data_IF_378544683108
#
_entry.id   IF_378544683108
#
_cell.length_a   1.000
_cell.length_b   1.000
_cell.length_c   1.000
_cell.angle_alpha   90.00
_cell.angle_beta   90.00
_cell.angle_gamma   90.00
#
_symmetry.space_group_name_H-M   'P 1'
#
loop_
_entity.id
_entity.type
_entity.pdbx_description
1 polymer ?
#
# COMPACT_ATOMS: atom_id res chain seq x y z
N UNK A 1 2.51 75.56 17.67
CA UNK A 1 0.98 74.58 16.77
C UNK A 1 1.59 73.64 15.84
N UNK A 2 2.70 74.14 15.06
CA UNK A 2 3.41 73.52 14.20
C UNK A 2 3.49 72.02 14.41
N UNK A 3 4.57 71.81 15.76
CA UNK A 3 5.53 70.82 16.15
C UNK A 3 4.47 69.79 16.79
N UNK A 4 3.49 70.12 17.13
CA UNK A 4 2.34 68.99 17.80
C UNK A 4 1.71 68.95 17.05
N UNK A 5 1.80 69.21 15.83
CA UNK A 5 0.90 68.27 14.56
C UNK A 5 2.18 67.62 13.98
N UNK A 6 3.06 67.63 13.93
CA UNK A 6 4.36 66.96 13.25
C UNK A 6 4.53 65.89 13.69
N UNK A 7 4.23 65.95 15.23
CA UNK A 7 4.13 64.70 16.55
C UNK A 7 3.18 63.68 16.28
N UNK A 8 1.95 64.51 15.90
CA UNK A 8 0.69 63.55 15.66
C UNK A 8 0.95 62.71 14.85
N UNK A 9 1.36 63.17 13.11
CA UNK A 9 1.59 62.80 11.77
C UNK A 9 2.45 61.44 12.19
N UNK A 10 3.63 61.70 12.58
CA UNK A 10 4.05 61.12 12.91
C UNK A 10 4.20 59.66 13.62
N UNK A 11 3.19 59.57 14.42
CA UNK A 11 2.50 58.65 15.18
C UNK A 11 1.03 57.70 14.74
N UNK A 12 0.68 58.50 13.89
CA UNK A 12 0.02 57.90 13.04
C UNK A 12 0.49 57.15 12.12
N UNK A 13 1.44 57.64 11.38
CA UNK A 13 2.17 56.95 10.17
C UNK A 13 2.95 55.63 10.99
N UNK A 14 3.56 55.71 12.32
CA UNK A 14 3.55 54.47 12.94
C UNK A 14 2.67 53.30 13.02
N UNK A 15 1.49 53.65 13.64
CA UNK A 15 0.41 53.26 13.77
C UNK A 15 -0.32 52.52 12.51
N UNK A 16 0.12 53.27 11.33
CA UNK A 16 -0.22 52.56 10.13
C UNK A 16 0.29 51.10 9.53
N UNK A 17 2.07 51.65 10.07
CA UNK A 17 2.92 50.86 9.38
C UNK A 17 2.91 49.37 10.39
N UNK A 18 2.49 49.72 11.44
CA UNK A 18 2.24 48.77 12.38
C UNK A 18 1.14 47.33 11.99
N UNK A 19 0.13 48.06 11.59
CA UNK A 19 -1.11 47.42 10.99
C UNK A 19 -0.73 47.00 9.86
N UNK A 20 -0.40 47.42 9.32
CA UNK A 20 0.26 46.33 7.99
C UNK A 20 1.65 45.03 8.22
N UNK A 21 1.77 45.56 9.27
CA UNK A 21 3.08 44.26 9.87
C UNK A 21 2.06 43.05 10.43
N UNK A 22 1.12 43.59 11.38
CA UNK A 22 -0.09 42.76 11.62
C UNK A 22 -0.92 42.07 10.69
N UNK A 23 -1.08 42.84 9.58
CA UNK A 23 -2.01 42.40 8.39
C UNK A 23 -1.27 41.23 7.79
N UNK A 24 0.35 41.58 7.52
CA UNK A 24 0.71 40.86 6.72
C UNK A 24 1.01 39.07 7.49
N UNK A 25 1.65 39.31 8.87
CA UNK A 25 1.68 38.25 9.96
C UNK A 25 0.11 37.42 9.70
N UNK A 26 -1.16 38.26 9.62
CA UNK A 26 -2.07 37.24 9.81
C UNK A 26 -2.43 36.60 8.18
N UNK A 27 -1.99 37.22 6.98
CA UNK A 27 -1.72 36.40 5.91
C UNK A 27 -1.24 35.23 5.80
N UNK A 28 0.58 35.40 6.39
CA UNK A 28 1.27 34.44 6.47
C UNK A 28 0.78 32.97 7.63
N UNK A 29 -0.13 33.30 8.15
CA UNK A 29 -0.71 32.10 9.39
C UNK A 29 -1.33 31.57 8.76
N UNK A 30 -2.03 32.30 7.65
CA UNK A 30 -3.96 31.93 7.41
C UNK A 30 -3.19 31.03 6.23
N UNK A 31 -2.07 31.54 5.74
CA UNK A 31 -1.80 31.35 4.05
C UNK A 31 -0.72 29.82 4.36
N UNK A 32 -0.40 29.39 6.28
CA UNK A 32 0.46 28.34 6.28
C UNK A 32 -0.74 27.35 7.02
N UNK A 33 -1.81 27.74 7.33
CA UNK A 33 -2.75 27.13 7.48
C UNK A 33 -3.95 26.27 6.90
N UNK A 34 -3.98 27.07 5.54
CA UNK A 34 -4.69 26.52 4.31
C UNK A 34 -3.69 25.22 3.62
N UNK A 35 -2.43 25.65 3.46
CA UNK A 35 -1.49 25.07 3.66
C UNK A 35 -1.08 23.86 4.11
N UNK A 36 -1.41 23.88 5.57
CA UNK A 36 -1.50 22.46 6.39
C UNK A 36 -2.78 21.76 5.76
N UNK A 37 -3.98 22.25 5.84
CA UNK A 37 -5.09 21.83 4.94
C UNK A 37 -5.72 21.33 3.80
N UNK A 38 -4.76 21.94 2.73
CA UNK A 38 -5.01 21.75 1.65
C UNK A 38 -3.67 21.39 1.23
N UNK A 39 -2.23 21.85 1.50
CA UNK A 39 -0.94 21.81 0.63
C UNK A 39 -0.36 20.70 1.69
N UNK A 40 -0.62 19.79 2.24
CA UNK A 40 -0.34 18.09 2.94
C UNK A 40 -1.15 17.70 1.88
N UNK A 41 -0.71 17.64 0.58
CA UNK A 41 -1.83 16.54 -0.21
C UNK A 41 -0.65 15.40 0.98
N UNK A 42 -1.18 14.16 1.64
CA UNK A 42 -0.88 13.03 1.52
C UNK A 42 -0.24 13.13 0.38
N UNK A 43 1.60 13.24 -0.18
CA UNK A 43 1.72 12.52 -1.12
C UNK A 43 1.47 11.54 -1.49
N UNK A 44 0.84 10.75 -1.98
CA UNK A 44 -0.06 9.73 -2.77
C UNK A 44 0.96 9.54 -4.15
N UNK A 45 2.34 9.18 -3.29
CA UNK A 45 3.43 8.37 -4.30
C UNK A 45 2.35 7.32 -4.61
N UNK A 46 1.58 7.19 -5.61
CA UNK A 46 1.50 6.21 -6.30
C UNK A 46 2.52 5.44 -7.08
N UNK A 47 3.50 5.12 -6.27
CA UNK A 47 4.37 4.33 -6.33
C UNK A 47 3.74 2.80 -6.82
N UNK A 48 2.94 2.56 -7.45
CA UNK A 48 2.55 0.88 -7.54
C UNK A 48 4.23 0.61 -7.96
N UNK A 49 4.12 -1.06 -7.23
CA UNK A 49 4.96 -1.53 -7.09
C UNK A 49 5.09 -2.73 -7.33
N UNK A 50 5.67 -4.25 -7.81
CA UNK A 50 5.52 -5.55 -7.61
C UNK A 50 6.81 -5.97 -7.22
N UNK A 51 6.67 -6.82 -6.44
CA UNK A 51 7.92 -7.97 -5.81
C UNK A 51 7.51 -9.21 -6.23
N UNK A 52 8.96 -9.35 -6.59
CA UNK A 52 9.05 -11.38 -6.64
C UNK A 52 9.93 -11.63 -5.42
N UNK A 53 9.56 -12.54 -4.63
CA UNK A 53 10.15 -13.07 -3.59
C UNK A 53 10.81 -14.53 -3.90
N UNK A 54 11.49 -15.00 -4.43
CA UNK A 54 12.53 -16.26 -4.87
C UNK A 54 12.22 -16.96 -3.62
N UNK A 55 12.15 -16.88 -2.43
CA UNK A 55 12.13 -17.91 -0.82
C UNK A 55 11.26 -16.99 0.21
N UNK A 56 9.82 -17.28 -0.54
CA UNK A 56 8.87 -16.94 0.22
C UNK A 56 8.35 -18.25 1.41
N UNK A 57 8.34 -17.81 2.75
CA UNK A 57 7.90 -18.91 3.37
C UNK A 57 6.60 -19.79 3.17
N UNK A 58 6.03 -19.10 2.18
CA UNK A 58 4.53 -19.74 1.81
C UNK A 58 4.79 -20.65 0.76
N UNK A 59 5.45 -20.75 0.03
CA UNK A 59 6.14 -21.55 -0.77
C UNK A 59 7.04 -22.40 -0.75
N UNK A 60 7.31 -22.76 0.45
CA UNK A 60 8.52 -23.42 1.09
C UNK A 60 8.26 -25.14 1.37
N UNK A 61 7.22 -25.11 1.45
CA UNK A 61 6.32 -26.77 1.08
C UNK A 61 6.85 -27.32 -0.93
N UNK A 62 6.13 -25.91 -1.78
CA UNK A 62 6.27 -26.26 -3.60
C UNK A 62 7.94 -26.15 -3.83
N UNK A 63 8.57 -25.34 -3.42
CA UNK A 63 9.82 -25.33 -3.78
C UNK A 63 10.98 -26.03 -2.99
N UNK A 64 10.59 -26.97 -1.92
CA UNK A 64 10.96 -28.32 -1.34
C UNK A 64 11.00 -29.53 -2.29
N UNK A 65 9.65 -29.46 -3.34
CA UNK A 65 9.21 -30.51 -3.66
C UNK A 65 9.24 -30.55 -5.13
N UNK A 66 9.74 -29.11 -5.72
CA UNK A 66 9.48 -28.94 -7.24
C UNK A 66 10.69 -28.92 -7.97
N UNK A 67 11.25 -29.23 -9.13
CA UNK A 67 12.67 -28.94 -9.57
C UNK A 67 12.77 -27.32 -9.61
N UNK A 68 11.97 -26.37 -10.30
CA UNK A 68 12.20 -25.71 -10.49
C UNK A 68 11.14 -24.65 -9.60
N UNK A 69 12.08 -23.36 -8.75
CA UNK A 69 11.30 -22.72 -7.71
C UNK A 69 9.93 -21.93 -8.11
N UNK A 70 9.14 -22.13 -7.48
CA UNK A 70 8.20 -21.03 -7.85
C UNK A 70 8.54 -19.29 -7.24
N UNK A 71 8.38 -18.37 -7.29
CA UNK A 71 8.76 -17.33 -6.96
C UNK A 71 7.02 -16.31 -6.64
N UNK A 72 6.35 -15.85 -5.29
CA UNK A 72 5.93 -15.11 -4.99
C UNK A 72 5.74 -13.44 -5.36
N UNK A 73 4.93 -13.23 -6.20
CA UNK A 73 4.55 -11.32 -6.78
C UNK A 73 4.23 -11.33 -5.87
N UNK A 74 4.34 -10.30 -4.84
CA UNK A 74 3.80 -9.28 -4.64
C UNK A 74 3.51 -7.82 -4.76
N UNK A 75 2.30 -7.26 -5.15
CA UNK A 75 1.57 -6.25 -6.19
C UNK A 75 1.11 -5.25 -4.94
N UNK A 76 1.23 -4.27 -4.73
CA UNK A 76 1.39 -3.25 -3.55
C UNK A 76 -0.31 -2.07 -4.74
N UNK A 77 -1.28 -2.29 -3.82
CA UNK A 77 -2.43 -1.19 -4.41
C UNK A 77 -2.09 0.01 -3.87
N UNK A 78 -1.34 0.48 -2.84
CA UNK A 78 -0.78 1.84 -2.41
C UNK A 78 1.00 1.71 -2.49
N UNK A 79 1.57 2.92 -2.45
CA UNK A 79 2.90 2.88 -2.22
C UNK A 79 3.62 2.12 -1.21
N UNK A 80 4.74 1.54 -1.52
CA UNK A 80 5.26 0.26 0.26
C UNK A 80 5.56 0.88 0.87
N UNK A 81 5.58 2.63 0.72
CA UNK A 81 6.04 3.27 2.07
C UNK A 81 4.92 3.83 3.22
N UNK A 82 3.63 3.33 2.56
CA UNK A 82 2.16 3.78 2.82
C UNK A 82 2.22 2.82 4.08
N UNK A 83 2.93 1.45 4.85
CA UNK A 83 2.92 0.59 5.29
C UNK A 83 3.96 1.54 6.77
N UNK A 84 4.61 2.86 6.40
CA UNK A 84 5.38 4.09 7.58
C UNK A 84 4.10 4.64 7.63
N UNK A 85 2.86 4.60 7.58
CA UNK A 85 2.15 5.57 8.02
C UNK A 85 1.06 5.20 9.07
N UNK A 86 1.65 3.94 10.07
CA UNK A 86 0.74 4.03 10.97
C UNK A 86 0.42 5.26 11.86
N UNK A 87 -1.05 6.18 11.40
CA UNK A 87 -1.43 6.53 12.28
C UNK A 87 -3.00 6.12 12.66
N UNK A 88 -3.03 6.14 14.26
CA UNK A 88 -3.99 5.94 14.93
C UNK A 88 -5.11 5.00 15.20
N UNK A 89 -4.95 3.90 15.23
CA UNK A 89 -6.60 2.89 15.33
C UNK A 89 -7.13 2.71 14.08
N UNK A 90 -7.16 1.24 14.05
CA UNK A 90 -8.09 0.66 13.24
C UNK A 90 -7.99 -0.15 11.64
N UNK A 91 -6.80 0.51 10.63
CA UNK A 91 -6.30 -0.65 9.86
C UNK A 91 -6.05 -1.95 10.13
N UNK A 92 -6.74 -2.94 10.79
CA UNK A 92 -6.42 -4.13 11.16
C UNK A 92 -6.08 -5.31 9.97
N UNK A 93 -6.25 -4.97 9.00
CA UNK A 93 -6.39 -5.56 7.64
C UNK A 93 -4.84 -5.24 6.98
N UNK A 94 -3.70 -5.98 6.87
CA UNK A 94 -2.58 -6.05 5.97
C UNK A 94 -3.21 -6.29 4.48
N UNK A 95 -4.07 -6.66 4.45
CA UNK A 95 -5.28 -7.44 3.21
C UNK A 95 -6.23 -6.68 2.37
N UNK A 96 -5.51 -5.25 2.83
CA UNK A 96 -5.85 -4.13 2.21
C UNK A 96 -4.93 -3.40 1.56
N UNK A 97 -3.62 -3.90 1.09
CA UNK A 97 -2.52 -3.03 1.01
C UNK A 97 -1.90 -3.94 -0.39
N UNK A 98 -1.49 -5.40 -0.63
CA UNK A 98 -1.29 -5.92 -1.89
C UNK A 98 -1.75 -6.75 -2.09
N UNK A 99 -1.81 -7.21 -3.23
CA UNK A 99 -2.34 -8.89 -4.05
C UNK A 99 -0.78 -9.71 -4.09
N UNK A 100 -1.53 -10.96 -4.14
CA UNK A 100 -0.40 -12.17 -4.17
C UNK A 100 -0.55 -12.27 -5.82
N UNK A 101 -0.06 -13.65 -6.55
CA UNK A 101 0.33 -13.55 -7.27
C UNK A 101 1.53 -14.66 -7.68
N UNK A 102 1.56 -15.25 -9.04
CA UNK A 102 2.96 -16.71 -8.31
C UNK A 102 3.50 -16.82 -10.21
N UNK A 103 4.87 -16.88 -9.93
CA UNK A 103 5.62 -17.27 -11.24
C UNK A 103 6.22 -18.49 -10.92
N UNK A 104 7.02 -18.93 -12.56
CA UNK A 104 7.83 -19.57 -12.46
C UNK A 104 9.18 -18.90 -12.19
N UNK A 105 10.39 -19.72 -12.37
CA UNK A 105 11.71 -19.45 -12.42
C UNK A 105 12.11 -18.17 -13.27
N UNK A 106 11.38 -18.56 -14.21
CA UNK A 106 11.69 -17.53 -15.60
C UNK A 106 11.02 -16.29 -15.38
N UNK A 107 9.82 -15.99 -14.51
CA UNK A 107 9.03 -14.88 -14.32
C UNK A 107 8.12 -14.80 -15.05
N UNK A 108 7.51 -16.17 -15.53
CA UNK A 108 6.01 -16.24 -16.13
C UNK A 108 5.10 -16.26 -14.97
N UNK A 109 4.16 -15.49 -15.50
CA UNK A 109 3.01 -15.08 -14.50
C UNK A 109 2.17 -16.75 -14.97
N UNK A 110 1.97 -17.36 -13.65
CA UNK A 110 1.04 -18.83 -13.12
C UNK A 110 0.12 -18.71 -12.31
N UNK A 111 -0.17 -17.85 -11.97
CA UNK A 111 -1.31 -16.94 -11.72
C UNK A 111 -1.13 -15.59 -11.08
N UNK A 112 -2.34 -14.58 -11.72
CA UNK A 112 -2.15 -13.00 -11.73
C UNK A 112 -2.66 -12.79 -10.27
N UNK A 113 -2.10 -11.80 -9.94
CA UNK A 113 -1.79 -10.61 -8.25
C UNK A 113 -2.96 -10.27 -8.11
N UNK A 114 -3.83 -11.42 -7.95
CA UNK A 114 -5.37 -10.44 -7.38
C UNK A 114 -5.82 -11.28 -5.91
N UNK A 115 -4.56 -12.25 -5.36
CA UNK A 115 -5.10 -12.81 -4.45
C UNK A 115 -4.59 -12.50 -2.99
N UNK A 116 -5.64 -12.50 -1.99
CA UNK A 116 -5.42 -11.88 -0.41
C UNK A 116 -4.15 -12.66 0.27
N UNK A 117 -4.14 -13.94 -0.51
CA UNK A 117 -3.03 -14.73 -0.05
C UNK A 117 -2.46 -15.62 -0.69
N UNK A 118 -1.46 -15.96 -0.78
CA UNK A 118 -1.05 -17.66 -1.71
C UNK A 118 -0.29 -18.53 -0.91
N UNK A 119 -0.25 -20.06 -0.46
CA UNK A 119 0.42 -20.71 0.24
C UNK A 119 0.68 -22.20 -0.40
N UNK A 120 1.43 -22.78 -0.12
CA UNK A 120 1.46 -23.86 -0.61
C UNK A 120 1.34 -25.53 0.57
N UNK A 121 0.75 -26.35 0.51
CA UNK A 121 0.89 -27.49 1.49
C UNK A 121 1.26 -29.20 0.52
N UNK A 122 1.75 -30.08 0.90
CA UNK A 122 1.90 -31.34 0.80
C UNK A 122 0.94 -31.95 1.08
N UNK A 123 -0.23 -32.79 0.24
CA UNK A 123 -0.92 -33.34 0.75
C UNK A 123 -0.73 -35.02 1.08
N UNK A 124 -2.34 -35.81 1.47
CA UNK A 124 -1.94 -37.27 2.15
C UNK A 124 -0.84 -38.04 1.00
N UNK A 125 -1.03 -37.67 -0.70
CA UNK A 125 -0.46 -37.99 -1.82
C UNK A 125 0.97 -37.63 -1.99
N UNK A 126 1.65 -37.47 -1.09
CA UNK A 126 2.64 -36.37 -1.51
C UNK A 126 2.66 -35.67 -2.41
N UNK A 127 1.25 -34.85 -3.02
CA UNK A 127 1.43 -33.67 -4.24
C UNK A 127 1.50 -32.58 -3.85
N UNK A 128 1.91 -31.70 -3.97
CA UNK A 128 2.32 -30.49 -3.97
C UNK A 128 0.75 -29.75 -4.19
N UNK A 129 0.26 -28.99 -3.28
CA UNK A 129 -1.36 -28.23 -3.90
C UNK A 129 -0.24 -26.88 -3.27
N UNK A 130 -1.08 -26.17 -4.29
CA UNK A 130 -1.13 -24.43 -4.15
C UNK A 130 -2.59 -23.99 -3.70
N UNK A 131 -2.68 -23.18 -2.93
CA UNK A 131 -3.85 -22.46 -2.31
C UNK A 131 -4.09 -21.05 -2.36
N UNK A 132 -5.03 -20.33 -2.57
CA UNK A 132 -5.20 -18.91 -2.01
C UNK A 132 -6.47 -18.69 -2.16
N UNK A 133 -7.13 -17.46 -1.74
CA UNK A 133 -8.28 -16.74 -1.56
C UNK A 133 -7.99 -15.45 -2.33
N UNK A 134 -8.88 -15.21 -3.70
CA UNK A 134 -8.88 -14.39 -4.44
C UNK A 134 -10.09 -13.19 -4.10
N UNK A 135 -9.23 -11.87 -4.08
CA UNK A 135 -10.42 -10.97 -4.29
C UNK A 135 -11.82 -10.92 -5.05
N UNK A 136 -12.85 -11.06 -4.56
CA UNK A 136 -14.13 -11.59 -5.17
C UNK A 136 -15.26 -10.28 -3.90
N UNK A 137 -16.07 -10.33 -4.77
CA UNK A 137 -17.28 -9.43 -4.19
C UNK A 137 -17.42 -10.16 -2.67
N UNK A 138 -17.92 -9.71 -1.63
CA UNK A 138 -17.70 -9.97 -0.18
C UNK A 138 -19.50 -10.93 -0.06
N UNK A 139 -18.98 -12.20 0.29
CA UNK A 139 -19.96 -12.80 0.63
C UNK A 139 -20.09 -14.52 -0.32
N UNK A 140 -19.23 -14.21 -1.11
CA UNK A 140 -18.58 -15.31 -1.88
C UNK A 140 -16.87 -15.61 -1.83
N UNK A 141 -16.66 -15.21 -0.76
CA UNK A 141 -15.13 -16.07 -0.94
C UNK A 141 -14.74 -17.22 -0.53
N UNK A 142 -14.29 -17.87 -1.69
CA UNK A 142 -13.66 -19.21 -1.53
C UNK A 142 -12.36 -19.27 -1.84
N UNK A 143 -11.78 -20.49 -1.51
CA UNK A 143 -10.63 -20.81 -1.27
C UNK A 143 -10.81 -21.56 -2.61
N UNK A 144 -9.25 -20.92 -3.91
CA UNK A 144 -8.98 -21.79 -4.44
C UNK A 144 -8.07 -22.92 -4.87
N UNK A 145 -7.62 -24.03 -5.46
CA UNK A 145 -6.59 -24.60 -5.29
C UNK A 145 -6.30 -25.44 -6.90
N UNK A 146 -4.90 -25.55 -6.54
CA UNK A 146 -4.00 -25.73 -7.74
C UNK A 146 -3.00 -26.74 -7.44
N UNK A 147 -3.06 -27.72 -8.44
CA UNK A 147 -1.75 -28.71 -8.79
C UNK A 147 -1.00 -28.22 -9.87
N UNK A 148 0.47 -28.47 -10.31
CA UNK A 148 1.59 -28.04 -10.84
C UNK A 148 1.19 -29.53 -11.78
N UNK A 149 1.07 -29.18 -13.05
CA UNK A 149 1.15 -30.66 -13.81
C UNK A 149 1.70 -30.41 -15.38
N UNK A 150 2.85 -30.66 -15.46
CA UNK A 150 3.84 -30.53 -16.72
C UNK A 150 4.29 -28.82 -16.60
N UNK A 151 4.50 -28.31 -15.57
CA UNK A 151 5.09 -26.72 -15.36
C UNK A 151 3.98 -25.82 -15.36
N UNK A 152 2.49 -26.28 -15.34
CA UNK A 152 1.28 -24.91 -16.12
C UNK A 152 0.62 -26.02 -14.14
N UNK A 153 0.17 -24.59 -14.08
CA UNK A 153 -1.01 -25.07 -12.69
C UNK A 153 -2.48 -25.13 -13.26
N UNK A 154 -2.93 -25.72 -12.59
CA UNK A 154 -4.44 -26.33 -12.94
C UNK A 154 -5.27 -26.19 -11.70
N UNK A 155 -6.38 -25.81 -11.93
CA UNK A 155 -7.01 -25.50 -10.65
C UNK A 155 -8.21 -26.97 -10.50
N UNK A 156 -7.82 -27.12 -9.55
CA UNK A 156 -8.45 -28.53 -8.49
C UNK A 156 -9.68 -28.38 -7.56
N UNK A 157 -10.59 -29.30 -7.18
CA UNK A 157 -11.81 -29.05 -6.73
C UNK A 157 -11.26 -29.25 -5.25
N UNK A 158 -11.58 -28.48 -4.33
CA UNK A 158 -11.28 -28.76 -2.74
C UNK A 158 -11.73 -30.29 -2.50
N UNK A 159 -10.79 -30.87 -1.83
CA UNK A 159 -11.07 -32.42 -1.07
C UNK A 159 -10.51 -32.57 0.36
N UNK A 160 -11.79 -32.92 1.24
CA UNK A 160 -11.89 -32.92 2.47
C UNK A 160 -9.90 -33.66 2.85
N UNK A 161 -9.66 -34.48 2.36
CA UNK A 161 -8.58 -35.26 2.73
C UNK A 161 -7.15 -34.12 2.14
N UNK A 162 -6.94 -33.15 1.98
CA UNK A 162 -5.50 -32.37 2.10
C UNK A 162 -5.27 -31.07 2.93
#
# INVERSE_FOLDING_TARGET
MVERNIKKLSKLNRLSKIGWIIGLIAIIVVAIYIWRMVGKPYYRISLMGTEYIENADQLSYANEHLEDNLILIKKYMYSKDVMLIGFGGGGSRTDDYFSYGLTNSNKDILIEPEYQFISSKVNSDNEVIIYGLPYIVKGNEKMVFYKIENGKLKEIPEKDSW
#
